data_IF_391840628578
#
_entry.id   IF_391840628578
#
_cell.length_a   1.000
_cell.length_b   1.000
_cell.length_c   1.000
_cell.angle_alpha   90.00
_cell.angle_beta   90.00
_cell.angle_gamma   90.00
#
_symmetry.space_group_name_H-M   'P 1'
#
loop_
_entity.id
_entity.type
_entity.pdbx_description
1 polymer ?
#
# COMPACT_ATOMS: atom_id res chain seq x y z
N UNK A 1 -32.46 -16.81 -9.93
CA UNK A 1 -31.18 -17.47 -9.40
C UNK A 1 -30.72 -16.51 -7.98
N UNK A 2 -30.56 -16.75 -6.92
CA UNK A 2 -29.94 -16.09 -6.23
C UNK A 2 -28.57 -15.65 -5.91
N UNK A 3 -27.89 -14.88 -6.46
CA UNK A 3 -26.86 -14.19 -5.97
C UNK A 3 -26.40 -14.40 -4.65
N UNK A 4 -25.53 -15.50 -4.34
CA UNK A 4 -24.88 -15.64 -3.32
C UNK A 4 -23.93 -14.92 -2.96
N UNK A 5 -24.31 -12.95 -2.15
CA UNK A 5 -23.60 -12.46 -1.62
C UNK A 5 -22.46 -13.25 -0.73
N UNK A 6 -21.11 -13.11 -1.03
CA UNK A 6 -20.18 -13.61 -0.47
C UNK A 6 -20.17 -12.63 0.81
N UNK A 7 -21.06 -12.34 1.80
CA UNK A 7 -20.52 -11.54 2.63
C UNK A 7 -19.33 -11.50 3.70
N UNK A 8 -18.66 -12.37 3.04
CA UNK A 8 -17.58 -12.85 4.62
C UNK A 8 -15.92 -12.31 3.77
N UNK A 9 -16.07 -12.12 2.85
CA UNK A 9 -14.66 -11.68 2.13
C UNK A 9 -14.86 -9.99 2.22
N UNK A 10 -13.41 -9.58 3.18
CA UNK A 10 -13.37 -8.07 3.21
C UNK A 10 -12.65 -7.59 1.73
N UNK A 11 -12.80 -6.52 1.36
CA UNK A 11 -12.19 -6.33 -0.27
C UNK A 11 -10.54 -5.65 0.25
N UNK A 12 -10.04 -5.73 -0.39
CA UNK A 12 -8.23 -5.13 -0.75
C UNK A 12 -8.22 -4.07 -0.02
N UNK A 13 -9.30 -3.14 -0.23
CA UNK A 13 -9.15 -1.85 -0.18
C UNK A 13 -9.78 -1.56 1.22
N UNK A 14 -10.32 -2.00 2.13
CA UNK A 14 -10.76 -2.20 3.43
C UNK A 14 -9.48 -2.76 4.36
N UNK A 15 -8.89 -3.64 3.81
CA UNK A 15 -7.55 -4.27 4.29
C UNK A 15 -6.59 -2.75 4.81
N UNK A 16 -6.92 -2.67 3.55
CA UNK A 16 -5.59 -1.59 3.53
C UNK A 16 -5.86 -0.35 4.07
N UNK A 17 -7.18 0.23 4.15
CA UNK A 17 -7.51 1.40 5.54
C UNK A 17 -7.21 0.57 6.35
N UNK A 18 -7.37 -0.41 6.88
CA UNK A 18 -6.62 -0.82 8.70
C UNK A 18 -5.36 -0.43 8.73
N UNK A 19 -4.46 -0.42 7.71
CA UNK A 19 -3.09 -0.84 7.96
C UNK A 19 -2.81 1.18 8.37
N UNK A 20 -3.34 1.64 7.27
CA UNK A 20 -3.45 2.94 7.35
C UNK A 20 -3.52 3.57 8.70
N UNK A 21 -4.86 3.07 8.81
CA UNK A 21 -5.47 3.71 9.66
C UNK A 21 -4.61 3.48 11.74
N UNK A 22 -3.91 2.57 11.34
CA UNK A 22 -2.88 2.16 12.26
C UNK A 22 -1.41 2.79 12.12
N UNK A 23 -1.19 2.98 10.79
CA UNK A 23 -0.27 4.40 10.98
C UNK A 23 -0.38 5.51 10.92
N UNK A 24 -1.57 5.93 10.90
CA UNK A 24 -1.80 7.24 11.08
C UNK A 24 -1.78 7.44 12.87
N UNK A 25 -2.56 6.33 13.39
CA UNK A 25 -2.56 6.76 14.69
C UNK A 25 -1.10 7.09 15.47
N UNK A 26 -0.16 5.95 14.72
CA UNK A 26 1.27 6.13 15.40
C UNK A 26 2.08 7.31 15.33
N UNK A 27 1.43 8.07 14.16
CA UNK A 27 2.02 9.22 13.74
C UNK A 27 1.54 10.13 14.71
N UNK A 28 -0.23 10.18 14.98
CA UNK A 28 -0.54 10.95 16.15
C UNK A 28 0.05 10.89 17.05
N UNK A 29 0.39 9.67 17.85
CA UNK A 29 -0.39 9.38 19.80
C UNK A 29 2.12 9.03 19.99
N UNK A 30 2.39 9.31 18.97
CA UNK A 30 4.05 8.96 19.34
C UNK A 30 4.75 10.13 18.88
N UNK A 31 4.75 10.95 18.43
CA UNK A 31 5.19 11.86 18.10
C UNK A 31 6.45 11.83 16.92
N UNK A 32 6.37 10.61 16.14
CA UNK A 32 6.92 10.25 15.12
C UNK A 32 6.90 11.49 14.03
N UNK A 33 7.87 11.22 13.05
CA UNK A 33 7.72 12.06 12.00
C UNK A 33 6.75 11.05 11.12
N UNK A 34 6.30 11.18 10.42
CA UNK A 34 5.48 10.27 8.84
C UNK A 34 6.60 9.08 8.26
N UNK A 35 7.37 9.77 8.05
CA UNK A 35 8.90 9.08 7.53
C UNK A 35 9.36 7.90 8.46
N UNK A 36 9.39 7.64 9.57
CA UNK A 36 9.83 6.73 10.80
C UNK A 36 9.22 5.69 10.43
N UNK A 37 7.37 6.87 10.38
CA UNK A 37 5.95 5.52 10.49
C UNK A 37 6.45 4.72 9.16
N UNK A 38 6.51 5.00 7.93
CA UNK A 38 6.67 4.73 6.54
C UNK A 38 7.59 2.93 6.64
N UNK A 39 8.60 4.15 6.98
CA UNK A 39 9.91 3.01 7.06
C UNK A 39 9.42 1.61 8.34
N UNK A 40 8.66 1.84 9.31
CA UNK A 40 8.53 0.64 9.59
C UNK A 40 7.09 -0.04 9.11
N UNK A 41 6.29 0.93 8.10
CA UNK A 41 5.40 0.09 7.76
C UNK A 41 6.05 -0.91 6.18
N UNK A 42 7.41 -0.43 5.88
CA UNK A 42 7.92 -1.25 4.93
C UNK A 42 7.86 -2.59 5.45
N UNK A 43 8.61 -2.35 6.43
CA UNK A 43 9.71 -3.17 7.27
C UNK A 43 8.60 -4.78 7.83
N UNK A 44 7.20 -3.88 8.12
CA UNK A 44 6.11 -5.40 8.52
C UNK A 44 5.88 -5.82 7.30
N UNK A 45 5.44 -4.92 6.53
CA UNK A 45 5.40 -5.55 4.74
C UNK A 45 6.11 -6.97 4.13
N UNK A 46 7.40 -6.44 4.98
CA UNK A 46 8.44 -7.12 4.00
C UNK A 46 8.51 -8.61 5.16
N UNK A 47 8.47 -8.43 6.44
CA UNK A 47 7.81 -9.55 7.19
C UNK A 47 6.85 -10.51 7.19
N UNK A 48 6.04 -9.81 6.99
CA UNK A 48 4.34 -10.08 6.68
C UNK A 48 4.22 -11.35 4.98
N UNK A 49 5.58 -10.86 3.86
CA UNK A 49 5.50 -11.81 2.64
C UNK A 49 6.43 -12.49 2.72
N UNK A 50 8.05 -12.33 3.30
CA UNK A 50 8.25 -13.09 4.01
C UNK A 50 7.71 -14.75 4.54
N UNK A 51 6.42 -14.28 5.84
CA UNK A 51 6.06 -15.21 6.20
C UNK A 51 5.19 -15.87 4.99
N UNK A 52 4.57 -15.39 4.12
CA UNK A 52 3.91 -16.02 3.29
C UNK A 52 4.52 -17.16 1.98
N UNK A 53 5.63 -16.02 1.45
CA UNK A 53 6.74 -16.78 0.83
C UNK A 53 6.85 -18.50 1.73
N UNK A 54 7.31 -18.27 2.94
CA UNK A 54 7.67 -19.41 3.67
C UNK A 54 6.91 -20.57 3.82
N UNK A 55 4.93 -19.86 3.70
CA UNK A 55 3.95 -21.04 3.74
C UNK A 55 3.66 -21.46 2.52
N UNK A 56 4.25 -21.35 1.55
CA UNK A 56 3.89 -21.59 0.05
C UNK A 56 4.65 -22.45 -0.38
N UNK A 57 5.54 -23.20 0.08
CA UNK A 57 6.77 -23.67 0.20
C UNK A 57 7.67 -24.53 0.78
N UNK A 58 7.99 -26.28 0.56
CA UNK A 58 8.66 -27.25 1.65
C UNK A 58 10.21 -26.43 1.54
N UNK A 59 11.15 -25.51 0.18
CA UNK A 59 12.26 -25.55 0.13
C UNK A 59 12.36 -24.18 -0.45
N UNK A 60 12.28 -22.97 0.75
CA UNK A 60 12.44 -21.76 0.62
C UNK A 60 14.06 -21.48 -0.33
N UNK A 61 14.60 -22.31 0.27
CA UNK A 61 15.92 -21.82 -0.56
C UNK A 61 15.79 -21.87 -2.38
N UNK A 62 15.20 -22.44 -2.71
CA UNK A 62 15.47 -22.55 -3.76
C UNK A 62 14.34 -21.76 -4.66
N UNK A 63 13.37 -21.34 -4.13
CA UNK A 63 12.14 -20.20 -4.70
C UNK A 63 12.78 -18.81 -3.46
N UNK A 64 13.62 -18.47 -3.25
CA UNK A 64 14.11 -17.32 -2.40
C UNK A 64 14.12 -16.11 -3.46
N UNK A 65 14.79 -15.90 -4.61
CA UNK A 65 14.49 -15.08 -5.25
C UNK A 65 13.62 -14.84 -5.90
N UNK A 66 12.97 -15.73 -6.43
CA UNK A 66 11.76 -15.41 -7.06
C UNK A 66 10.72 -14.85 -6.48
N UNK A 67 10.44 -15.19 -5.11
CA UNK A 67 9.54 -14.75 -3.64
C UNK A 67 9.93 -13.29 -3.68
N UNK A 68 11.47 -12.84 -3.57
CA UNK A 68 11.93 -11.35 -3.39
C UNK A 68 11.90 -10.58 -4.71
N UNK A 69 11.99 -11.35 -5.88
CA UNK A 69 11.19 -10.53 -7.25
C UNK A 69 9.77 -10.32 -7.19
N UNK A 70 9.19 -11.39 -7.06
CA UNK A 70 7.73 -11.09 -6.83
C UNK A 70 7.12 -9.88 -6.06
N UNK A 71 7.71 -10.11 -4.59
CA UNK A 71 6.93 -9.58 -3.44
C UNK A 71 7.50 -7.81 -3.89
N UNK A 72 9.10 -7.66 -4.71
CA UNK A 72 9.38 -6.02 -5.00
C UNK A 72 8.50 -5.33 -6.02
N UNK A 73 8.56 -6.76 -6.71
CA UNK A 73 7.61 -6.05 -8.20
C UNK A 73 6.26 -5.34 -7.89
N UNK A 74 5.31 -6.09 -7.22
CA UNK A 74 4.17 -5.56 -6.44
C UNK A 74 4.06 -4.42 -5.98
N UNK A 75 4.75 -4.23 -5.12
CA UNK A 75 5.22 -3.12 -4.41
C UNK A 75 5.17 -1.65 -5.25
N UNK A 76 6.38 -2.01 -6.19
CA UNK A 76 7.04 -1.12 -7.01
C UNK A 76 6.04 -0.51 -7.94
N UNK A 77 4.94 -1.77 -8.29
CA UNK A 77 3.77 -1.18 -8.89
C UNK A 77 2.88 -0.27 -8.41
N UNK A 78 2.48 -0.60 -7.24
CA UNK A 78 1.43 0.40 -6.31
C UNK A 78 2.13 1.32 -5.84
N UNK A 79 3.13 1.41 -5.54
CA UNK A 79 3.83 2.85 -5.53
C UNK A 79 3.78 4.04 -6.64
N UNK A 80 4.24 3.37 -7.62
CA UNK A 80 3.92 4.03 -8.73
C UNK A 80 2.68 4.31 -8.96
N UNK A 81 1.53 4.03 -9.12
CA UNK A 81 0.62 3.93 -9.61
C UNK A 81 -0.16 5.49 -8.57
N UNK A 82 0.24 4.90 -6.87
CA UNK A 82 -0.35 5.73 -5.98
C UNK A 82 0.49 7.02 -6.49
N UNK A 83 1.89 7.08 -6.81
CA UNK A 83 2.89 8.53 -6.99
C UNK A 83 2.32 9.33 -8.10
N UNK A 84 1.80 8.48 -9.07
CA UNK A 84 1.18 9.22 -10.29
C UNK A 84 -0.46 9.76 -10.51
N UNK A 85 -0.79 9.06 -9.52
CA UNK A 85 -1.97 10.28 -8.73
C UNK A 85 -1.72 10.98 -8.26
N UNK A 86 -0.93 11.18 -7.40
CA UNK A 86 -0.53 12.53 -6.79
C UNK A 86 0.13 13.04 -7.94
N UNK A 87 0.73 12.73 -8.76
CA UNK A 87 1.09 14.32 -9.47
C UNK A 87 -0.20 14.55 -10.76
N UNK A 88 -0.92 13.38 -11.14
CA UNK A 88 -2.21 14.02 -11.85
C UNK A 88 -2.82 14.95 -10.66
N UNK A 89 -2.94 14.67 -9.53
CA UNK A 89 -4.25 15.57 -8.93
C UNK A 89 -3.66 17.14 -8.50
N UNK A 90 -2.05 17.53 -8.39
CA UNK A 90 -1.16 18.36 -8.69
C UNK A 90 -1.58 19.60 -9.50
N UNK A 91 -1.42 18.52 -10.66
CA UNK A 91 -1.61 19.30 -12.22
C UNK A 91 -3.13 19.97 -11.95
N UNK A 92 -4.13 18.77 -11.53
CA UNK A 92 -5.34 19.79 -11.50
C UNK A 92 -5.52 20.73 -10.77
N UNK A 93 -4.98 20.73 -9.44
CA UNK A 93 -4.71 22.19 -8.57
C UNK A 93 -4.34 22.97 -9.35
N UNK A 94 -3.18 23.20 -9.90
CA UNK A 94 -2.55 24.39 -10.34
C UNK A 94 -3.50 24.58 -11.86
N UNK A 95 -3.84 23.76 -12.46
CA UNK A 95 -5.12 24.43 -13.17
C UNK A 95 -6.19 24.76 -12.91
N UNK A 96 -6.99 24.52 -11.50
CA UNK A 96 -7.92 24.95 -11.09
C UNK A 96 -7.59 26.95 -10.42
N UNK A 97 -6.34 26.40 -10.08
CA UNK A 97 -5.80 28.16 -9.09
C UNK A 97 -5.67 28.85 -10.62
N UNK A 98 -4.66 28.55 -11.69
CA UNK A 98 -5.21 29.18 -13.09
C UNK A 98 -5.79 29.80 -13.94
N UNK A 99 -7.18 29.05 -13.70
CA UNK A 99 -8.26 29.71 -14.53
C UNK A 99 -9.18 30.65 -13.32
N UNK A 100 -9.05 30.41 -12.33
CA UNK A 100 -9.82 31.19 -11.06
C UNK A 100 -8.65 32.47 -11.42
N UNK A 101 -7.70 32.29 -11.32
CA UNK A 101 -6.72 33.87 -11.44
C UNK A 101 -7.27 34.43 -12.69
N UNK A 102 -7.88 34.06 -13.70
CA UNK A 102 -8.45 34.58 -15.06
C UNK A 102 -9.32 34.89 -15.01
N UNK A 103 -10.46 34.95 -13.95
CA UNK A 103 -12.28 35.41 -13.67
C UNK A 103 -12.13 36.33 -12.86
#
# INVERSE_FOLDING_TARGET
>A
MAEQNNENEMDMLVMADQFINAANALVGDSKQDVSRVGGAMCYAVARFNAHEASSKTTDLVATRDEAIEWFSNQYKEMLTDNIDQYIELAKQQADKELSASKS
#
